data_IF_075147552748
#
_entry.id   IF_075147552748
#
_cell.length_a   1.000
_cell.length_b   1.000
_cell.length_c   1.000
_cell.angle_alpha   90.00
_cell.angle_beta   90.00
_cell.angle_gamma   90.00
#
_symmetry.space_group_name_H-M   'P 1'
#
loop_
_entity.id
_entity.type
_entity.pdbx_description
1 polymer ?
#
# COMPACT_ATOMS: atom_id res chain seq x y z
N UNK A 1 15.07 -76.07 -29.08
CA UNK A 1 16.35 -76.06 -28.51
C UNK A 1 15.66 -74.66 -27.16
N UNK A 2 15.72 -75.59 -25.90
CA UNK A 2 15.27 -74.35 -24.52
C UNK A 2 14.69 -73.27 -24.71
N UNK A 3 13.83 -72.94 -23.89
CA UNK A 3 13.02 -73.18 -22.88
C UNK A 3 13.12 -71.80 -21.90
N UNK A 4 11.73 -71.13 -21.92
CA UNK A 4 10.87 -71.24 -20.69
C UNK A 4 10.67 -71.09 -19.11
N UNK A 5 10.06 -70.07 -18.83
CA UNK A 5 9.87 -69.69 -17.31
C UNK A 5 10.85 -68.73 -16.56
N UNK A 6 10.81 -67.72 -16.10
CA UNK A 6 9.65 -66.69 -15.52
C UNK A 6 8.81 -67.50 -14.54
N UNK A 7 9.56 -67.44 -13.07
CA UNK A 7 8.54 -68.02 -11.98
C UNK A 7 9.80 -67.34 -10.45
N UNK A 8 9.04 -66.84 -9.49
CA UNK A 8 9.09 -66.76 -8.30
C UNK A 8 9.28 -65.22 -8.44
N UNK A 9 9.18 -64.82 -6.82
CA UNK A 9 7.88 -64.97 -5.88
C UNK A 9 7.31 -63.91 -4.95
N UNK A 10 6.50 -63.20 -4.79
CA UNK A 10 5.69 -62.63 -3.64
C UNK A 10 6.72 -62.12 -2.61
N UNK A 11 7.09 -61.06 -2.41
CA UNK A 11 6.81 -60.25 -0.71
C UNK A 11 6.56 -58.90 -0.53
N UNK A 12 4.96 -58.79 0.07
CA UNK A 12 4.77 -57.61 0.55
C UNK A 12 5.22 -57.69 1.64
N UNK A 13 5.98 -56.14 1.79
CA UNK A 13 5.96 -55.97 3.46
C UNK A 13 5.71 -54.77 3.81
N UNK A 14 4.90 -54.68 4.17
CA UNK A 14 4.05 -53.22 4.96
C UNK A 14 5.11 -53.09 6.39
N UNK A 15 5.60 -51.90 6.31
CA UNK A 15 6.07 -51.12 7.33
C UNK A 15 5.57 -49.87 7.65
N UNK A 16 4.52 -49.98 8.46
CA UNK A 16 3.56 -49.14 9.30
C UNK A 16 4.91 -48.82 10.24
N UNK A 17 5.29 -47.10 9.93
CA UNK A 17 5.68 -46.05 10.30
C UNK A 17 4.55 -44.93 11.18
N UNK A 18 4.42 -45.33 12.22
CA UNK A 18 3.53 -44.49 12.97
C UNK A 18 4.09 -43.68 14.08
N UNK A 19 3.71 -42.29 13.61
CA UNK A 19 3.91 -41.02 15.22
C UNK A 19 5.24 -40.08 14.84
N UNK A 20 5.15 -39.00 14.39
CA UNK A 20 4.64 -37.97 15.43
C UNK A 20 4.13 -36.64 14.90
N UNK A 21 3.03 -36.48 15.02
CA UNK A 21 2.68 -35.14 15.11
C UNK A 21 3.72 -33.42 15.42
N UNK A 22 4.13 -32.80 14.62
CA UNK A 22 4.08 -31.21 14.95
C UNK A 22 2.97 -31.58 14.63
N UNK A 23 2.27 -30.20 15.38
CA UNK A 23 1.13 -29.45 14.73
C UNK A 23 1.70 -28.50 13.88
N UNK A 24 2.04 -28.34 12.97
CA UNK A 24 1.56 -27.08 11.64
C UNK A 24 0.23 -26.64 12.19
N UNK A 25 0.18 -25.44 12.55
CA UNK A 25 -1.09 -24.74 12.92
C UNK A 25 -1.65 -24.73 11.34
N UNK A 26 -2.52 -25.52 10.64
CA UNK A 26 -2.92 -25.50 9.65
C UNK A 26 -4.20 -26.33 9.75
N UNK A 27 -4.94 -26.33 10.97
CA UNK A 27 -6.42 -26.46 11.08
C UNK A 27 -7.09 -25.65 11.35
N UNK A 28 -7.60 -25.07 10.30
CA UNK A 28 -8.98 -24.59 10.16
C UNK A 28 -9.84 -25.38 9.86
N UNK A 29 -10.21 -26.13 10.49
CA UNK A 29 -11.12 -26.90 11.45
C UNK A 29 -12.23 -25.39 11.77
N UNK A 30 -13.34 -25.09 10.26
CA UNK A 30 -14.45 -24.57 10.35
C UNK A 30 -14.70 -25.20 9.04
N UNK A 31 -15.98 -25.15 8.34
CA UNK A 31 -16.99 -25.85 7.85
C UNK A 31 -17.40 -23.82 7.20
N UNK A 32 -16.22 -23.41 6.65
CA UNK A 32 -16.83 -22.16 6.13
C UNK A 32 -17.30 -22.81 4.87
N UNK A 33 -18.50 -22.34 5.00
CA UNK A 33 -19.48 -22.29 4.23
C UNK A 33 -18.67 -20.85 3.32
N UNK A 34 -18.52 -21.26 1.83
CA UNK A 34 -18.19 -19.99 1.15
C UNK A 34 -19.33 -19.02 0.97
N UNK A 35 -19.43 -18.10 2.11
CA UNK A 35 -20.13 -16.83 1.66
C UNK A 35 -19.35 -16.07 0.66
N UNK A 36 -20.29 -16.76 -0.77
CA UNK A 36 -19.84 -15.92 -2.05
C UNK A 36 -20.56 -14.46 -1.63
N UNK A 37 -19.04 -13.54 -1.49
CA UNK A 37 -19.89 -12.31 -1.69
C UNK A 37 -21.06 -11.87 -2.17
N UNK A 38 -21.92 -11.05 -1.39
CA UNK A 38 -22.92 -10.67 -2.45
C UNK A 38 -22.34 -9.40 -3.36
N UNK A 39 -22.00 -8.93 -4.29
CA UNK A 39 -21.96 -8.17 -5.68
C UNK A 39 -22.24 -6.95 -5.29
N UNK A 40 -23.16 -6.68 -4.10
CA UNK A 40 -24.09 -6.00 -3.44
C UNK A 40 -23.39 -5.21 -2.19
N UNK A 41 -22.59 -6.26 -1.58
CA UNK A 41 -22.35 -5.94 -0.35
C UNK A 41 -21.36 -4.59 -0.43
N UNK A 42 -21.69 -3.30 0.14
CA UNK A 42 -21.17 -2.12 0.33
C UNK A 42 -20.28 -1.73 1.32
N UNK A 43 -20.20 -2.87 2.32
CA UNK A 43 -18.98 -3.18 3.07
C UNK A 43 -17.99 -4.07 2.94
N UNK A 44 -16.76 -4.29 2.38
CA UNK A 44 -16.01 -3.59 2.85
C UNK A 44 -15.22 -2.54 2.12
N UNK A 45 -14.93 -1.13 2.12
CA UNK A 45 -14.14 -0.35 0.59
C UNK A 45 -12.40 -0.75 1.55
N UNK A 46 -12.29 -2.23 1.04
CA UNK A 46 -11.02 -3.03 1.27
C UNK A 46 -10.68 -3.65 -0.21
N UNK A 47 -10.48 -2.08 -1.41
CA UNK A 47 -9.62 -2.10 -1.89
C UNK A 47 -8.55 -2.53 -1.87
N UNK A 48 -7.83 -2.90 -3.27
CA UNK A 48 -6.29 -3.44 -2.75
C UNK A 48 -5.36 -2.78 -1.92
N UNK A 49 -5.51 -2.80 -0.68
CA UNK A 49 -4.77 -2.56 0.51
C UNK A 49 -5.37 -2.11 1.57
N UNK A 50 -6.04 -2.55 2.48
CA UNK A 50 -5.23 -2.57 3.99
C UNK A 50 -3.69 -2.79 3.69
N UNK A 51 -2.93 -2.14 3.53
CA UNK A 51 -1.73 -2.01 3.54
C UNK A 51 -1.57 -1.70 5.34
N UNK A 52 -0.92 -2.52 5.84
CA UNK A 52 -0.46 -2.87 7.42
C UNK A 52 0.39 -1.64 8.07
N UNK A 53 0.39 -0.84 8.98
CA UNK A 53 0.97 0.02 9.36
C UNK A 53 1.83 0.90 8.32
N UNK A 54 1.06 2.25 7.95
CA UNK A 54 1.15 3.10 7.07
C UNK A 54 2.42 4.14 7.41
N UNK A 55 3.93 2.76 6.85
CA UNK A 55 5.22 3.67 7.05
C UNK A 55 4.98 5.45 6.07
N UNK A 56 5.40 6.06 7.16
CA UNK A 56 4.90 7.59 6.42
C UNK A 56 6.00 7.63 4.99
N UNK A 57 5.93 8.99 4.57
CA UNK A 57 6.72 8.73 3.14
C UNK A 57 8.46 8.30 3.58
N UNK A 58 8.81 7.74 3.48
CA UNK A 58 10.50 7.63 3.11
C UNK A 58 11.18 8.98 2.75
N UNK A 59 12.14 9.71 3.92
CA UNK A 59 12.57 10.57 3.33
C UNK A 59 14.11 10.44 3.71
N UNK A 60 14.73 10.69 2.68
CA UNK A 60 16.24 11.05 2.95
C UNK A 60 16.90 12.53 3.18
N UNK A 61 17.93 12.99 4.14
CA UNK A 61 18.02 14.03 4.60
C UNK A 61 18.87 14.78 3.46
N UNK A 62 18.14 16.24 3.67
CA UNK A 62 19.00 17.07 2.92
C UNK A 62 20.14 17.55 3.27
N UNK A 63 20.93 17.72 2.70
CA UNK A 63 22.49 18.63 3.56
C UNK A 63 22.55 19.61 4.34
N UNK A 64 21.36 20.44 4.98
CA UNK A 64 21.19 21.10 5.48
C UNK A 64 20.52 20.05 6.99
N UNK A 65 19.98 19.51 6.54
CA UNK A 65 18.77 18.65 7.89
C UNK A 65 20.20 18.06 8.15
N UNK A 66 21.11 16.97 7.88
CA UNK A 66 22.24 16.71 8.22
C UNK A 66 22.87 17.73 9.19
N UNK A 67 23.24 18.94 8.45
CA UNK A 67 24.00 19.71 9.42
C UNK A 67 23.51 20.25 10.37
N UNK A 68 22.08 20.76 10.74
CA UNK A 68 21.23 20.55 11.53
C UNK A 68 21.26 19.87 13.18
N UNK A 69 21.30 18.60 12.37
CA UNK A 69 21.75 17.24 13.37
C UNK A 69 22.80 17.27 13.95
N UNK A 70 24.07 17.93 13.19
CA UNK A 70 25.19 17.69 13.62
C UNK A 70 25.55 19.03 14.49
N UNK A 71 24.54 19.84 14.19
CA UNK A 71 25.14 20.67 15.32
C UNK A 71 24.22 20.51 16.71
N UNK A 72 23.05 19.99 16.51
CA UNK A 72 22.73 19.67 17.91
C UNK A 72 23.18 18.31 18.59
N UNK A 73 24.08 17.78 17.74
CA UNK A 73 24.92 16.84 18.66
C UNK A 73 26.46 17.81 19.11
N UNK A 74 26.63 18.63 18.59
CA UNK A 74 27.79 19.25 18.97
C UNK A 74 27.48 20.24 20.46
N UNK A 75 26.24 20.33 20.37
CA UNK A 75 25.85 20.45 21.89
C UNK A 75 25.85 20.24 23.01
N UNK A 76 25.43 19.01 22.45
CA UNK A 76 25.39 17.43 23.59
C UNK A 76 26.81 16.87 23.42
N UNK A 77 26.94 16.18 22.61
CA UNK A 77 28.81 15.55 22.96
C UNK A 77 29.40 16.27 21.46
N UNK A 78 30.25 17.47 21.49
CA UNK A 78 30.91 17.96 21.04
C UNK A 78 32.14 16.86 20.28
N UNK A 79 32.58 15.74 20.64
CA UNK A 79 33.23 14.75 20.49
C UNK A 79 32.83 14.29 19.25
N UNK A 80 31.91 13.50 19.20
CA UNK A 80 31.15 12.57 18.56
C UNK A 80 30.49 13.27 17.51
N UNK A 81 30.29 14.89 17.58
CA UNK A 81 30.07 15.87 16.08
C UNK A 81 31.32 15.33 14.97
N UNK A 82 32.34 15.89 15.79
CA UNK A 82 33.82 16.20 14.66
C UNK A 82 33.85 14.20 14.32
N UNK A 83 33.39 13.57 15.34
CA UNK A 83 33.61 11.95 14.67
C UNK A 83 32.91 11.99 13.55
N UNK A 84 31.38 12.38 13.87
CA UNK A 84 30.42 12.34 12.62
C UNK A 84 30.95 13.56 11.31
N UNK A 85 31.49 14.70 11.27
CA UNK A 85 32.10 15.45 10.30
C UNK A 85 33.13 14.53 9.58
N UNK A 86 33.84 13.91 10.33
CA UNK A 86 35.11 13.10 9.68
C UNK A 86 34.93 11.53 8.78
N UNK A 87 33.57 10.83 9.89
CA UNK A 87 32.64 9.93 9.09
C UNK A 87 32.04 9.98 7.98
N UNK A 88 31.32 11.39 7.58
CA UNK A 88 30.92 11.81 6.56
C UNK A 88 31.59 11.84 5.61
N UNK A 89 33.16 11.56 5.05
CA UNK A 89 34.51 12.00 4.49
C UNK A 89 34.69 10.86 4.25
N UNK A 90 34.74 10.04 5.01
CA UNK A 90 35.70 8.60 4.85
C UNK A 90 34.70 7.07 4.82
N UNK A 91 33.74 7.49 5.29
CA UNK A 91 32.36 6.34 5.45
C UNK A 91 31.18 6.70 5.41
N UNK A 92 30.96 7.11 4.48
CA UNK A 92 29.51 7.03 4.28
C UNK A 92 28.38 6.13 4.51
N UNK A 93 28.69 5.22 4.61
CA UNK A 93 27.73 3.79 4.73
C UNK A 93 27.51 3.62 6.53
N UNK A 94 28.39 4.31 7.41
CA UNK A 94 28.26 4.20 8.41
C UNK A 94 27.90 5.51 9.69
N UNK A 95 28.06 6.45 8.68
CA UNK A 95 27.67 7.74 9.04
C UNK A 95 26.12 8.03 9.00
N UNK A 96 25.50 7.22 8.34
CA UNK A 96 24.15 7.57 8.01
C UNK A 96 23.32 6.94 9.55
N UNK A 97 23.77 5.53 10.21
CA UNK A 97 23.31 4.85 11.30
C UNK A 97 23.58 5.65 12.43
N UNK A 98 24.91 6.06 12.71
CA UNK A 98 25.72 6.78 13.84
C UNK A 98 24.73 8.24 13.83
N UNK A 99 24.52 9.21 12.73
CA UNK A 99 23.88 10.06 12.71
C UNK A 99 22.87 10.07 13.26
N UNK A 100 21.80 8.64 12.81
CA UNK A 100 20.56 8.53 13.69
C UNK A 100 20.48 8.35 14.80
N UNK A 101 21.66 8.00 15.47
CA UNK A 101 21.79 7.02 16.76
C UNK A 101 21.80 8.15 18.01
N UNK A 102 22.81 9.09 17.70
CA UNK A 102 22.98 10.43 18.13
C UNK A 102 22.19 11.72 17.85
N UNK A 103 21.51 11.72 16.95
CA UNK A 103 20.88 12.89 16.51
C UNK A 103 19.69 12.39 16.28
N UNK A 104 19.07 11.71 17.35
CA UNK A 104 17.43 10.82 17.02
C UNK A 104 16.35 12.13 17.60
N UNK A 105 16.58 12.99 18.51
CA UNK A 105 15.59 13.94 18.91
C UNK A 105 15.42 14.81 17.55
N UNK A 106 16.36 15.61 17.27
CA UNK A 106 16.60 16.38 16.02
C UNK A 106 16.34 15.72 14.77
N UNK A 107 16.63 14.66 14.49
CA UNK A 107 15.54 13.67 13.70
C UNK A 107 14.48 13.52 13.61
N UNK A 108 14.04 13.09 15.30
CA UNK A 108 12.38 13.17 14.93
C UNK A 108 11.58 14.00 14.85
N UNK A 109 12.41 15.44 15.17
CA UNK A 109 11.57 16.93 14.70
C UNK A 109 11.53 17.23 13.34
N UNK A 110 12.36 16.76 12.54
CA UNK A 110 12.77 16.40 10.91
C UNK A 110 11.71 16.07 10.14
N UNK A 111 11.38 14.65 10.62
CA UNK A 111 10.87 14.04 10.44
C UNK A 111 9.20 14.56 10.64
N UNK A 112 9.23 14.92 12.14
CA UNK A 112 7.53 15.84 12.22
C UNK A 112 7.20 16.65 11.21
N UNK A 113 8.36 17.45 11.15
CA UNK A 113 8.10 18.93 10.24
C UNK A 113 7.68 18.44 8.57
N UNK A 114 8.79 17.70 8.05
CA UNK A 114 7.94 16.87 7.61
C UNK A 114 6.87 16.77 6.58
N UNK A 115 6.69 15.31 7.77
CA UNK A 115 5.41 15.18 7.81
C UNK A 115 4.04 16.03 7.76
N UNK A 116 4.18 17.03 9.06
CA UNK A 116 3.43 18.16 8.74
C UNK A 116 2.94 18.70 7.77
N UNK A 117 4.49 19.28 7.16
CA UNK A 117 4.45 19.54 5.48
C UNK A 117 3.77 19.02 4.64
N UNK A 118 3.56 17.71 4.43
CA UNK A 118 3.99 16.86 3.61
C UNK A 118 1.77 16.19 4.03
N UNK A 119 1.60 17.14 4.81
CA UNK A 119 0.14 16.50 5.45
C UNK A 119 -0.40 17.94 5.29
N UNK A 120 -0.11 18.91 5.04
CA UNK A 120 -0.59 20.14 4.45
C UNK A 120 -1.14 20.05 3.33
N UNK A 121 0.11 19.74 2.34
CA UNK A 121 0.49 19.76 0.69
C UNK A 121 -0.69 19.05 0.64
N UNK A 122 -0.67 17.58 1.02
CA UNK A 122 -2.05 17.23 0.65
C UNK A 122 -3.29 17.05 1.09
N UNK A 123 -3.55 17.97 2.20
CA UNK A 123 -4.59 18.69 2.36
C UNK A 123 -5.01 19.45 1.50
N UNK A 124 -4.55 20.43 1.39
CA UNK A 124 -4.69 21.22 -0.14
C UNK A 124 -5.02 21.10 -1.51
N UNK A 125 -4.30 19.85 -1.85
CA UNK A 125 -4.49 18.90 -2.85
C UNK A 125 -5.75 18.57 -2.89
N UNK A 126 -6.36 17.91 -2.07
CA UNK A 126 -7.39 17.88 -1.79
C UNK A 126 -8.47 18.34 -1.79
N UNK A 127 -8.47 19.53 -0.79
CA UNK A 127 -9.55 20.91 -1.46
C UNK A 127 -9.77 21.48 -2.82
N UNK A 128 -8.45 21.42 -3.21
CA UNK A 128 -8.36 21.64 -4.61
C UNK A 128 -9.29 21.14 -5.70
N UNK A 129 -8.51 19.61 -5.33
CA UNK A 129 -9.37 18.96 -6.02
C UNK A 129 -11.24 18.82 -5.79
N UNK A 130 -11.48 19.14 -4.61
CA UNK A 130 -13.40 18.87 -3.90
C UNK A 130 -13.74 20.29 -4.77
N UNK A 131 -12.87 21.45 -4.36
CA UNK A 131 -13.67 22.46 -5.23
C UNK A 131 -14.06 22.44 -6.74
N UNK A 132 -12.91 21.42 -7.56
CA UNK A 132 -13.11 21.12 -9.02
C UNK A 132 -14.49 19.69 -9.39
N UNK A 133 -14.10 19.69 -8.44
CA UNK A 133 -15.27 18.20 -8.98
C UNK A 133 -16.28 17.94 -7.53
N UNK A 134 -16.46 18.64 -6.92
CA UNK A 134 -17.76 18.80 -6.17
C UNK A 134 -17.76 19.91 -5.60
N UNK A 135 -18.07 21.21 -6.14
CA UNK A 135 -17.93 22.52 -5.99
C UNK A 135 -18.66 22.82 -4.31
N UNK A 136 -20.06 21.85 -4.63
CA UNK A 136 -21.12 22.56 -3.35
C UNK A 136 -20.64 22.25 -2.12
N UNK A 137 -19.79 20.82 -1.86
CA UNK A 137 -19.58 20.60 -0.75
C UNK A 137 -18.17 21.19 -0.25
N UNK A 138 -17.24 21.72 -1.24
CA UNK A 138 -16.15 22.96 -1.27
C UNK A 138 -16.64 23.81 -0.50
N UNK A 139 -17.69 24.55 -1.04
CA UNK A 139 -18.58 25.26 -0.30
C UNK A 139 -19.30 25.26 0.83
N UNK A 140 -19.75 24.34 0.76
CA UNK A 140 -20.18 24.39 2.74
C UNK A 140 -19.39 24.06 3.65
N UNK A 141 -17.92 23.29 3.31
CA UNK A 141 -16.84 23.68 4.05
C UNK A 141 -16.02 25.16 4.14
N UNK A 142 -16.40 25.89 2.84
CA UNK A 142 -15.72 27.32 3.24
C UNK A 142 -16.89 28.10 3.88
N UNK A 143 -18.14 28.11 4.13
CA UNK A 143 -18.75 28.49 5.10
C UNK A 143 -18.36 28.52 6.56
N UNK A 144 -17.71 27.36 6.91
CA UNK A 144 -17.54 27.01 8.62
C UNK A 144 -16.15 27.29 8.55
N UNK A 145 -15.44 27.89 7.69
CA UNK A 145 -14.26 28.39 8.03
C UNK A 145 -14.51 29.38 9.45
N UNK A 146 -15.23 29.78 10.08
CA UNK A 146 -15.34 30.98 11.14
C UNK A 146 -15.44 30.06 12.28
N UNK A 147 -16.40 28.71 12.33
CA UNK A 147 -16.39 27.72 13.81
C UNK A 147 -15.07 26.20 13.36
N UNK A 148 -14.48 26.15 13.88
CA UNK A 148 -13.12 25.88 14.20
C UNK A 148 -13.93 24.26 13.99
N UNK A 149 -14.58 24.19 15.13
CA UNK A 149 -15.41 22.40 15.79
C UNK A 149 -16.07 21.97 14.59
N UNK A 150 -16.99 22.64 13.58
CA UNK A 150 -17.82 22.66 12.91
C UNK A 150 -17.20 22.05 11.43
N UNK A 151 -16.18 23.39 10.76
CA UNK A 151 -14.98 23.00 10.22
C UNK A 151 -14.49 21.51 10.13
N UNK A 152 -14.18 20.84 11.32
CA UNK A 152 -13.22 19.63 11.69
C UNK A 152 -14.21 18.49 11.36
N UNK A 153 -15.59 18.86 12.08
CA UNK A 153 -16.15 17.91 11.88
C UNK A 153 -16.92 17.76 10.53
N UNK A 154 -17.05 18.32 10.21
CA UNK A 154 -17.46 18.40 8.11
C UNK A 154 -16.61 18.01 7.75
N UNK A 155 -14.87 18.41 7.77
CA UNK A 155 -14.10 17.90 7.23
C UNK A 155 -13.79 17.01 7.09
N UNK A 156 -13.84 15.93 8.30
CA UNK A 156 -13.68 14.73 8.07
C UNK A 156 -14.65 13.93 7.75
N UNK A 157 -15.94 14.17 7.45
CA UNK A 157 -17.06 13.67 6.55
C UNK A 157 -16.78 13.88 5.50
N UNK A 158 -16.54 14.68 4.72
CA UNK A 158 -16.45 15.37 3.60
C UNK A 158 -14.76 13.94 3.36
N UNK A 159 -14.04 13.89 4.31
CA UNK A 159 -12.70 13.23 4.04
C UNK A 159 -13.03 12.03 3.52
N UNK A 160 -13.81 11.50 4.75
CA UNK A 160 -14.13 9.61 5.09
C UNK A 160 -14.74 9.35 3.44
N UNK A 161 -15.59 10.44 3.20
CA UNK A 161 -16.29 10.31 1.79
C UNK A 161 -15.69 10.30 0.31
N UNK A 162 -15.19 11.06 0.36
CA UNK A 162 -14.36 12.30 -1.25
C UNK A 162 -12.77 11.27 -0.98
N UNK A 163 -11.95 11.53 0.31
CA UNK A 163 -10.81 10.90 -0.28
C UNK A 163 -10.32 9.81 -0.81
N UNK A 164 -11.05 8.49 -0.35
CA UNK A 164 -10.73 7.37 -1.29
C UNK A 164 -11.22 7.50 -3.08
N UNK A 165 -12.05 8.40 -3.28
CA UNK A 165 -11.60 8.90 -4.96
C UNK A 165 -10.71 9.69 -5.06
N UNK A 166 -10.57 10.58 -4.70
CA UNK A 166 -9.67 11.76 -4.61
C UNK A 166 -8.12 10.41 -4.78
N UNK A 167 -7.44 9.81 -4.11
CA UNK A 167 -6.57 8.88 -3.75
C UNK A 167 -6.35 7.99 -5.27
N UNK A 168 -7.54 7.52 -5.69
CA UNK A 168 -7.94 6.45 -6.60
C UNK A 168 -7.75 7.05 -7.93
N UNK A 169 -8.73 8.13 -7.99
CA UNK A 169 -8.26 9.39 -9.61
C UNK A 169 -6.44 9.78 -9.71
N UNK A 170 -5.72 10.03 -8.53
CA UNK A 170 -4.63 10.23 -9.00
C UNK A 170 -3.22 8.81 -9.31
N UNK A 171 -3.96 8.08 -9.23
CA UNK A 171 -2.97 6.59 -9.74
C UNK A 171 -3.81 5.51 -10.70
N UNK A 172 -5.24 6.40 -11.05
CA UNK A 172 -5.69 5.92 -12.10
C UNK A 172 -7.34 6.58 -12.04
N UNK A 173 -6.76 8.11 -13.62
CA UNK A 173 -7.57 8.56 -13.69
C UNK A 173 -9.21 7.53 -14.14
N UNK A 174 -9.16 6.95 -14.65
CA UNK A 174 -10.65 6.32 -14.89
C UNK A 174 -11.30 5.63 -13.82
N UNK A 175 -10.47 5.17 -12.85
CA UNK A 175 -11.10 4.49 -11.93
C UNK A 175 -11.44 5.41 -10.85
N UNK A 176 -11.45 6.76 -10.93
CA UNK A 176 -11.48 8.14 -10.52
C UNK A 176 -12.82 8.22 -10.24
N UNK A 177 -13.10 8.48 -12.24
CA UNK A 177 -14.28 8.81 -12.71
C UNK A 177 -15.03 7.72 -12.56
N UNK A 178 -15.36 6.42 -12.57
CA UNK A 178 -16.15 5.27 -12.11
C UNK A 178 -16.63 5.30 -10.66
N UNK A 179 -15.57 5.41 -9.75
CA UNK A 179 -15.65 6.22 -8.21
C UNK A 179 -17.11 7.42 -8.08
N UNK A 180 -16.50 8.40 -9.01
CA UNK A 180 -17.10 9.50 -8.68
C UNK A 180 -18.67 9.33 -9.16
N UNK A 181 -18.87 8.61 -10.41
CA UNK A 181 -20.24 8.07 -11.19
C UNK A 181 -20.80 7.31 -9.96
N UNK A 182 -20.39 5.93 -9.11
CA UNK A 182 -20.73 5.28 -8.01
C UNK A 182 -21.57 6.32 -7.14
N UNK A 183 -20.69 7.50 -6.81
CA UNK A 183 -21.12 8.41 -5.32
C UNK A 183 -22.67 9.10 -5.60
N UNK A 184 -22.78 9.12 -7.56
CA UNK A 184 -23.65 10.09 -7.76
C UNK A 184 -25.15 9.26 -7.68
N UNK A 185 -24.45 8.16 -8.16
CA UNK A 185 -25.93 7.05 -8.37
C UNK A 185 -26.48 6.50 -6.65
N UNK A 186 -25.34 6.14 -6.08
CA UNK A 186 -25.72 6.37 -4.70
C UNK A 186 -26.40 7.27 -4.51
N UNK A 187 -26.62 8.76 -4.26
CA UNK A 187 -27.42 10.20 -4.09
C UNK A 187 -28.23 9.65 -4.76
N UNK A 188 -28.50 9.68 -5.94
CA UNK A 188 -29.77 8.92 -6.60
C UNK A 188 -30.45 8.32 -6.49
N UNK A 189 -30.12 6.71 -6.13
CA UNK A 189 -31.04 5.82 -5.34
C UNK A 189 -31.24 6.34 -4.08
N UNK A 190 -30.77 6.72 -3.27
CA UNK A 190 -30.77 7.26 -2.02
C UNK A 190 -32.24 8.30 -1.97
N UNK A 191 -32.42 9.20 -3.27
CA UNK A 191 -33.75 9.93 -3.22
C UNK A 191 -34.49 9.41 -3.75
N UNK A 192 -34.69 8.46 -4.70
CA UNK A 192 -35.50 7.72 -5.37
C UNK A 192 -36.38 6.71 -3.94
N UNK A 193 -35.56 5.95 -3.18
CA UNK A 193 -36.00 5.28 -2.08
C UNK A 193 -36.77 6.54 -0.96
N UNK A 194 -36.30 7.13 -0.93
CA UNK A 194 -37.06 8.45 -0.49
C UNK A 194 -38.45 8.51 -0.73
N UNK A 195 -38.61 9.11 -1.84
CA UNK A 195 -39.45 8.96 -2.78
C UNK A 195 -40.51 8.00 -3.28
N UNK A 196 -39.88 6.85 -3.40
CA UNK A 196 -40.81 5.80 -3.13
C UNK A 196 -41.42 5.43 -1.89
N UNK A 197 -41.29 5.58 -0.51
CA UNK A 197 -41.12 5.36 0.48
C UNK A 197 -42.93 6.49 1.23
N UNK A 198 -42.30 7.96 0.20
CA UNK A 198 -43.53 9.40 0.69
C UNK A 198 -44.96 9.33 -0.38
N UNK A 199 -44.80 7.67 -1.49
CA UNK A 199 -46.00 8.39 -2.72
C UNK A 199 -46.87 7.07 -2.39
N UNK A 200 -47.72 7.84 -2.13
CA UNK A 200 -49.58 7.34 -1.74
C UNK A 200 -49.74 6.89 -3.24
N UNK A 201 -49.44 7.04 -4.67
CA UNK A 201 -49.82 6.82 -5.30
C UNK A 201 -49.67 5.76 -6.19
N UNK A 202 -49.83 4.47 -6.60
CA UNK A 202 -49.47 3.25 -6.89
C UNK A 202 -48.66 3.57 -8.57
N UNK A 203 -49.66 3.85 -9.39
CA UNK A 203 -48.76 4.85 -10.56
C UNK A 203 -47.17 5.16 -10.53
N UNK A 204 -46.99 6.39 -9.53
CA UNK A 204 -45.80 7.34 -9.31
C UNK A 204 -45.18 5.88 -8.82
N UNK A 205 -45.61 5.59 -7.90
CA UNK A 205 -44.58 4.25 -6.89
C UNK A 205 -44.18 3.47 -8.24
N UNK A 206 -44.99 3.01 -8.83
CA UNK A 206 -44.12 1.96 -10.09
C UNK A 206 -43.27 2.42 -11.27
N UNK A 207 -43.60 3.59 -11.34
CA UNK A 207 -42.75 4.28 -12.29
C UNK A 207 -40.90 4.80 -11.40
N UNK A 208 -41.35 4.90 -10.19
CA UNK A 208 -40.03 5.40 -9.01
C UNK A 208 -39.19 4.13 -9.06
N UNK A 209 -39.98 2.69 -8.92
CA UNK A 209 -39.63 1.70 -8.82
C UNK A 209 -38.68 1.28 -9.87
N UNK A 210 -38.99 1.92 -11.39
CA UNK A 210 -38.77 1.18 -12.59
C UNK A 210 -37.17 2.60 -13.06
N UNK A 211 -37.05 3.55 -12.12
CA UNK A 211 -36.02 4.60 -11.97
C UNK A 211 -35.04 3.73 -11.35
N UNK A 212 -35.48 3.23 -9.90
CA UNK A 212 -34.63 2.80 -9.01
C UNK A 212 -34.01 1.63 -9.35
N UNK A 213 -34.57 1.03 -10.31
CA UNK A 213 -34.06 -0.40 -11.50
C UNK A 213 -32.70 -0.29 -12.21
N UNK A 214 -33.43 0.84 -13.03
CA UNK A 214 -32.19 1.84 -13.98
C UNK A 214 -31.23 1.85 -13.16
N UNK A 215 -31.47 2.64 -12.08
CA UNK A 215 -29.91 2.80 -10.87
C UNK A 215 -29.38 1.81 -10.18
N UNK A 216 -29.85 1.28 -10.42
CA UNK A 216 -29.46 -0.17 -9.29
C UNK A 216 -28.26 -0.97 -10.44
N UNK A 217 -29.47 -0.80 -12.04
CA UNK A 217 -28.09 -1.88 -13.18
C UNK A 217 -27.21 -0.94 -13.58
N UNK A 218 -27.13 0.13 -13.78
CA UNK A 218 -25.85 1.18 -13.86
C UNK A 218 -25.02 0.82 -13.25
N UNK A 219 -25.39 0.99 -11.79
CA UNK A 219 -24.57 0.73 -10.61
C UNK A 219 -23.60 -0.95 -10.55
N UNK A 220 -24.52 -1.95 -10.99
CA UNK A 220 -24.02 -3.14 -11.39
C UNK A 220 -22.99 -2.80 -12.12
N UNK A 221 -22.98 -2.21 -13.46
CA UNK A 221 -22.18 -1.97 -14.69
C UNK A 221 -20.68 -1.11 -14.24
N UNK A 222 -21.06 -0.15 -13.32
CA UNK A 222 -20.15 0.44 -12.51
C UNK A 222 -19.05 -0.51 -11.41
N UNK A 223 -19.88 -1.45 -11.08
CA UNK A 223 -18.69 -2.14 -10.12
C UNK A 223 -18.21 -3.40 -11.23
N UNK A 224 -18.71 -3.66 -12.26
CA UNK A 224 -18.35 -4.60 -13.18
C UNK A 224 -16.97 -4.16 -13.63
N UNK A 225 -16.69 -2.71 -14.11
CA UNK A 225 -15.86 -1.73 -14.25
C UNK A 225 -14.60 -1.75 -13.54
N UNK A 226 -15.11 -1.63 -12.52
CA UNK A 226 -14.52 -0.94 -11.36
C UNK A 226 -13.15 -2.52 -11.08
N UNK A 227 -13.87 -3.68 -11.19
CA UNK A 227 -13.22 -4.62 -10.77
C UNK A 227 -12.54 -4.92 -11.99
N UNK A 228 -13.01 -4.86 -13.17
CA UNK A 228 -11.80 -5.12 -14.47
C UNK A 228 -10.75 -3.88 -14.55
N UNK A 229 -10.65 -2.79 -14.32
CA UNK A 229 -10.01 -2.07 -14.24
C UNK A 229 -8.96 -2.62 -12.54
N UNK A 230 -9.26 -2.85 -11.75
CA UNK A 230 -8.60 -3.92 -11.04
C UNK A 230 -7.63 -4.97 -11.05
N UNK A 231 -8.36 -5.55 -12.20
CA UNK A 231 -7.72 -6.88 -12.40
C UNK A 231 -6.25 -6.76 -12.95
N UNK A 232 -6.93 -5.67 -14.28
CA UNK A 232 -6.33 -5.43 -15.27
C UNK A 232 -5.02 -4.58 -14.51
N UNK A 233 -5.10 -3.92 -13.47
CA UNK A 233 -3.86 -3.70 -13.03
C UNK A 233 -2.83 -4.75 -11.64
N UNK A 234 -3.65 -5.63 -11.31
CA UNK A 234 -3.38 -6.36 -10.79
C UNK A 234 -2.09 -7.25 -11.70
N UNK A 235 -2.88 -7.78 -12.91
CA UNK A 235 -2.43 -8.34 -13.70
C UNK A 235 -0.74 -7.74 -14.38
N UNK A 236 -1.02 -6.38 -14.24
CA UNK A 236 0.46 -5.76 -14.89
C UNK A 236 1.28 -5.62 -13.69
N UNK A 237 1.50 -5.61 -12.42
CA UNK A 237 1.88 -5.79 -11.34
C UNK A 237 2.36 -7.10 -11.46
N UNK A 238 1.52 -8.33 -11.42
CA UNK A 238 2.27 -9.67 -11.61
C UNK A 238 3.32 -9.49 -12.25
N UNK A 239 3.34 -8.62 -13.50
CA UNK A 239 4.20 -9.15 -14.93
C UNK A 239 5.52 -8.55 -14.57
N UNK A 240 5.53 -6.87 -14.02
CA UNK A 240 6.42 -6.43 -13.27
C UNK A 240 7.09 -7.28 -12.46
N UNK A 241 6.61 -7.75 -11.17
CA UNK A 241 7.20 -8.12 -10.18
C UNK A 241 8.02 -10.16 -10.79
N UNK A 242 7.27 -10.37 -12.10
CA UNK A 242 7.63 -11.57 -12.63
C UNK A 242 9.10 -10.86 -13.18
N UNK A 243 8.82 -10.13 -14.21
CA UNK A 243 10.06 -8.90 -14.27
C UNK A 243 11.55 -9.11 -13.64
N UNK A 244 11.02 -8.80 -12.50
CA UNK A 244 12.39 -8.38 -11.43
C UNK A 244 12.38 -9.45 -10.87
N UNK A 245 11.69 -10.28 -10.69
CA UNK A 245 12.47 -12.04 -10.42
C UNK A 245 13.63 -12.37 -10.96
N UNK A 246 13.11 -12.46 -12.09
CA UNK A 246 14.21 -13.21 -13.73
C UNK A 246 15.50 -12.41 -13.56
N UNK A 247 14.90 -10.73 -13.27
CA UNK A 247 16.43 -9.94 -13.47
C UNK A 247 17.27 -10.57 -12.08
N UNK A 248 16.30 -10.39 -10.58
CA UNK A 248 17.17 -11.09 -9.76
C UNK A 248 17.95 -12.38 -9.76
N UNK A 249 17.26 -13.35 -10.72
CA UNK A 249 17.58 -14.32 -10.51
C UNK A 249 19.07 -14.54 -11.54
N UNK A 250 18.92 -13.34 -12.33
CA UNK A 250 20.23 -13.83 -13.34
C UNK A 250 20.87 -12.99 -12.63
N UNK A 251 21.01 -11.90 -11.77
CA UNK A 251 22.50 -11.25 -11.36
C UNK A 251 22.65 -12.35 -9.80
N UNK A 252 21.83 -13.21 -9.14
CA UNK A 252 22.22 -14.22 -8.80
C UNK A 252 23.10 -14.85 -9.44
N UNK A 253 22.80 -15.64 -10.56
CA UNK A 253 23.32 -16.37 -11.08
C UNK A 253 24.66 -16.03 -11.74
N UNK A 254 24.61 -14.59 -11.95
CA UNK A 254 26.14 -14.04 -12.60
C UNK A 254 26.98 -13.93 -11.65
N UNK A 255 26.85 -13.78 -10.39
CA UNK A 255 27.44 -13.84 -8.85
C UNK A 255 28.09 -15.05 -8.30
N UNK A 256 27.03 -15.85 -9.14
CA UNK A 256 27.79 -17.53 -8.85
C UNK A 256 29.14 -17.77 -9.49
N UNK A 257 28.95 -17.20 -10.67
CA UNK A 257 30.11 -17.45 -11.52
C UNK A 257 31.34 -17.47 -10.69
N UNK A 258 32.02 -18.71 -10.95
CA UNK A 258 33.43 -18.96 -10.21
C UNK A 258 34.56 -17.37 -10.32
N UNK A 259 34.93 -17.18 -11.94
CA UNK A 259 35.66 -15.70 -12.56
C UNK A 259 34.85 -14.14 -11.30
N UNK A 260 33.52 -14.34 -12.07
CA UNK A 260 33.28 -13.14 -11.25
C UNK A 260 33.34 -13.25 -9.43
N UNK A 261 32.87 -14.43 -8.93
CA UNK A 261 33.21 -14.19 -7.34
C UNK A 261 34.51 -14.12 -6.98
N UNK A 262 35.36 -15.06 -7.87
CA UNK A 262 36.26 -14.52 -7.68
C UNK A 262 37.56 -12.57 -7.54
N UNK A 263 36.70 -12.38 -8.72
CA UNK A 263 37.22 -10.75 -9.13
C UNK A 263 36.35 -9.96 -8.09
N UNK A 264 34.91 -10.34 -7.25
CA UNK A 264 34.39 -9.58 -6.20
C UNK A 264 35.35 -9.87 -4.99
N UNK A 265 35.67 -10.95 -4.57
CA UNK A 265 36.35 -11.62 -3.56
C UNK A 265 37.85 -10.16 -3.80
N UNK A 266 38.42 -10.86 -4.98
CA UNK A 266 39.84 -9.99 -4.56
C UNK A 266 39.77 -8.40 -4.68
N UNK A 267 38.75 -8.19 -5.83
CA UNK A 267 38.89 -6.64 -5.17
C UNK A 267 37.98 -6.20 -3.97
N UNK A 268 37.08 -6.81 -2.98
CA UNK A 268 37.07 -6.73 -1.89
C UNK A 268 38.11 -6.95 -0.32
N UNK A 269 39.07 -7.53 -1.00
CA UNK A 269 40.00 -7.53 -0.11
C UNK A 269 41.16 -6.54 -0.24
N UNK A 270 41.31 -6.22 -1.51
CA UNK A 270 41.85 -4.87 -1.84
C UNK A 270 41.42 -4.14 -1.29
N UNK A 271 40.22 -3.48 -1.53
CA UNK A 271 39.52 -2.31 -0.40
C UNK A 271 39.80 -2.58 0.69
N UNK A 272 39.54 -3.65 1.48
CA UNK A 272 39.96 -3.74 2.72
C UNK A 272 41.40 -3.43 3.16
N UNK A 273 42.34 -4.12 2.41
CA UNK A 273 43.84 -3.48 2.81
C UNK A 273 44.02 -2.07 2.52
N UNK A 274 43.21 -1.32 1.57
CA UNK A 274 43.59 0.43 1.60
C UNK A 274 42.84 0.86 2.90
N UNK A 275 41.79 0.94 2.78
CA UNK A 275 41.18 1.19 4.29
C UNK A 275 41.95 0.84 5.65
N UNK A 276 43.15 -0.35 5.66
CA UNK A 276 44.07 -0.72 7.08
C UNK A 276 45.08 0.54 6.62
N UNK A 277 45.46 0.47 5.60
CA UNK A 277 46.71 1.43 5.61
C UNK A 277 46.75 3.19 5.48
N UNK A 278 44.93 3.39 6.45
CA UNK A 278 45.00 4.66 6.37
C UNK A 278 44.96 4.73 7.86
N UNK A 279 44.88 4.19 8.83
CA UNK A 279 45.14 4.46 9.98
C UNK A 279 46.66 4.84 10.68
#
# INVERSE_FOLDING_TARGET
MKAKYGLLLILMLAAVITVSAMPCWAQGTSEEKEKKEDIWTEGDTRGPGRRGPRRGPRFDLTEEEIDRIIKSIKQSNPEKAKDLENMRKEDSDRFQPELREHGRDEFSKIVLERIDKWRKQRREEFLKWLDENFPRQAQELKKLLQDPDLYLKKYEIIRQKYWPIFEAERRNPELGEVLKEKLKLGSWRDRLLREIRGAKDAKKKKELINKLKDAVSRRFDLIVREKKITYKRLRDRLKELQERMEKSQAEIDELKDPKTKKQNIDKRVDDLLKQKGKR
#
